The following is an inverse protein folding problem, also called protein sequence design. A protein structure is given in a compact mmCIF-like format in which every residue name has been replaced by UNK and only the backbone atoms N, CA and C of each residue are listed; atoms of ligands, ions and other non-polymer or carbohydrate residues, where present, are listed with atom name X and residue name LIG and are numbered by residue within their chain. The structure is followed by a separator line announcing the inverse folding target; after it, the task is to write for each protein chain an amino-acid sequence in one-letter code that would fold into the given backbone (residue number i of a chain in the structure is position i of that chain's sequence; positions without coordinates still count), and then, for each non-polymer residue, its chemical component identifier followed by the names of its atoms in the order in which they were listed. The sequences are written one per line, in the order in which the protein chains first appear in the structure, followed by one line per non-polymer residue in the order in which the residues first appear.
data_IF_010132310277
#
_entry.id   IF_010132310277
#
_cell.length_a   1.000
_cell.length_b   1.000
_cell.length_c   1.000
_cell.angle_alpha   90.00
_cell.angle_beta   90.00
_cell.angle_gamma   90.00
#
_symmetry.space_group_name_H-M   'P 1'
#
loop_
_entity.id
_entity.type
_entity.pdbx_description
1 polymer ?
#
# COMPACT_ATOMS: atom_id res chain seq x y z
N UNK A 1 -19.13 -45.61 20.59
CA UNK A 1 -19.40 -45.24 19.13
C UNK A 1 -18.27 -44.95 18.67
N UNK A 2 -17.54 -45.64 18.11
CA UNK A 2 -16.57 -45.96 16.97
C UNK A 2 -17.57 -45.62 15.97
N UNK A 3 -16.70 -45.55 14.58
CA UNK A 3 -17.18 -45.57 13.19
C UNK A 3 -18.07 -44.32 12.68
N UNK A 4 -17.33 -44.13 11.22
CA UNK A 4 -17.82 -43.40 10.65
C UNK A 4 -17.66 -42.00 10.64
N UNK A 5 -17.09 -41.06 10.80
CA UNK A 5 -16.50 -39.73 9.91
C UNK A 5 -14.86 -40.25 9.33
N UNK A 6 -15.28 -41.09 8.20
CA UNK A 6 -14.24 -40.88 6.83
C UNK A 6 -13.19 -39.83 7.20
N UNK A 7 -12.43 -39.64 7.22
CA UNK A 7 -11.23 -39.27 6.75
C UNK A 7 -11.13 -39.70 5.48
N UNK A 8 -11.99 -38.80 4.68
CA UNK A 8 -12.04 -38.28 3.22
C UNK A 8 -10.59 -37.82 3.23
N UNK A 9 -9.53 -38.79 2.80
CA UNK A 9 -8.39 -38.60 2.35
C UNK A 9 -8.44 -37.06 1.02
N UNK A 10 -8.37 -35.93 1.42
CA UNK A 10 -8.92 -35.11 0.42
C UNK A 10 -7.34 -35.58 -0.41
N UNK A 11 -7.48 -35.31 -1.80
CA UNK A 11 -6.63 -35.43 -2.79
C UNK A 11 -6.30 -34.67 -2.89
N UNK A 12 -4.52 -34.05 -3.04
CA UNK A 12 -4.60 -32.78 -3.51
C UNK A 12 -4.99 -33.14 -5.08
N UNK A 13 -5.93 -31.72 -5.24
CA UNK A 13 -5.85 -31.09 -6.91
C UNK A 13 -4.98 -31.26 -7.89
N UNK A 14 -4.18 -31.54 -8.31
CA UNK A 14 -2.93 -31.12 -9.05
C UNK A 14 -1.63 -32.18 -9.13
N UNK A 15 -2.02 -33.04 -8.02
CA UNK A 15 -1.23 -34.28 -8.62
C UNK A 15 -1.31 -35.51 -7.34
N UNK A 16 -2.74 -35.63 -7.03
CA UNK A 16 -3.12 -36.40 -6.64
C UNK A 16 -2.93 -37.43 -5.16
N UNK A 17 -1.48 -36.47 -4.58
CA UNK A 17 -1.40 -37.13 -3.59
C UNK A 17 -1.90 -36.48 -2.24
N UNK A 18 -1.65 -36.77 -1.14
CA UNK A 18 -2.71 -36.69 -0.31
C UNK A 18 -2.28 -35.07 0.55
N UNK A 19 -3.61 -34.89 0.39
CA UNK A 19 -3.51 -32.86 0.95
C UNK A 19 -3.30 -32.70 2.01
N UNK A 20 -2.74 -31.32 2.59
CA UNK A 20 -2.59 -31.13 3.89
C UNK A 20 -3.92 -31.00 4.80
N UNK A 21 -4.08 -31.46 5.91
CA UNK A 21 -5.17 -31.20 6.47
C UNK A 21 -5.98 -29.58 6.87
N UNK A 22 -7.07 -29.22 5.96
CA UNK A 22 -7.81 -28.04 6.26
C UNK A 22 -7.22 -27.27 4.65
N UNK A 23 -6.03 -27.82 3.86
CA UNK A 23 -5.64 -27.23 2.56
C UNK A 23 -6.22 -28.07 0.81
N UNK A 24 -6.54 -27.41 -0.15
CA UNK A 24 -6.60 -28.49 -1.33
C UNK A 24 -5.33 -28.88 -2.14
N UNK A 25 -4.25 -28.90 -1.63
CA UNK A 25 -3.19 -28.85 -1.87
C UNK A 25 -2.57 -29.82 -1.02
N UNK A 26 -1.24 -30.36 -1.47
CA UNK A 26 -0.41 -31.28 -1.03
C UNK A 26 1.02 -30.69 -0.74
N UNK A 27 1.64 -30.25 0.19
CA UNK A 27 3.01 -29.29 0.17
C UNK A 27 3.52 -29.07 -0.63
N UNK A 28 4.09 -29.92 -1.53
CA UNK A 28 5.12 -29.66 -2.87
C UNK A 28 4.36 -28.88 -3.97
N UNK A 29 2.73 -29.19 -4.24
CA UNK A 29 2.02 -28.00 -4.77
C UNK A 29 1.71 -26.62 -4.15
N UNK A 30 1.38 -26.83 -2.80
CA UNK A 30 0.73 -25.30 -1.93
C UNK A 30 2.38 -24.56 -2.05
N UNK A 31 3.30 -25.08 -1.82
CA UNK A 31 4.62 -24.16 -2.12
C UNK A 31 4.53 -23.67 -3.67
N UNK A 32 4.44 -24.09 -4.14
CA UNK A 32 4.35 -23.87 -5.94
C UNK A 32 3.05 -22.71 -6.09
N UNK A 33 2.41 -22.54 -5.81
CA UNK A 33 1.38 -22.04 -6.13
C UNK A 33 1.30 -20.42 -4.39
N UNK A 34 1.80 -20.20 -3.74
CA UNK A 34 2.38 -19.16 -2.98
C UNK A 34 3.67 -18.70 -3.72
N UNK A 35 4.12 -18.88 -4.26
CA UNK A 35 5.42 -18.59 -4.99
C UNK A 35 4.84 -18.07 -5.83
N UNK A 36 3.53 -17.77 -6.37
CA UNK A 36 3.23 -16.80 -7.28
C UNK A 36 2.44 -16.01 -6.78
N UNK A 37 2.46 -14.94 -7.61
CA UNK A 37 1.51 -13.50 -6.72
C UNK A 37 0.32 -14.02 -7.31
N UNK A 38 -0.40 -13.73 -6.31
CA UNK A 38 -1.71 -14.36 -6.39
C UNK A 38 -2.74 -13.91 -5.70
N UNK A 39 -3.83 -13.45 -6.39
CA UNK A 39 -5.62 -13.47 -5.24
C UNK A 39 -5.35 -12.08 -5.15
N UNK A 40 -5.97 -11.66 -3.60
CA UNK A 40 -5.88 -10.17 -3.21
C UNK A 40 -4.83 -9.62 -3.38
N UNK A 41 -3.12 -10.02 -3.39
CA UNK A 41 -2.41 -9.34 -3.98
C UNK A 41 -2.26 -8.53 -4.81
N UNK A 42 -2.99 -8.36 -6.30
CA UNK A 42 -3.08 -8.07 -7.06
C UNK A 42 -3.52 -6.17 -6.81
N UNK A 43 -4.26 -6.22 -5.88
CA UNK A 43 -4.91 -5.24 -5.57
C UNK A 43 -4.21 -4.22 -5.20
N UNK A 44 -3.30 -4.43 -4.22
CA UNK A 44 -1.98 -3.76 -3.35
C UNK A 44 -1.27 -3.25 -4.71
N UNK A 45 -0.58 -4.50 -5.18
CA UNK A 45 0.47 -4.06 -6.53
C UNK A 45 -0.73 -3.00 -7.44
N UNK A 46 -1.53 -3.00 -8.00
CA UNK A 46 -2.55 -1.93 -8.84
C UNK A 46 -2.78 -0.62 -8.18
N UNK A 47 -2.34 -0.75 -6.43
CA UNK A 47 -2.22 0.59 -5.89
C UNK A 47 -1.12 1.39 -5.81
N UNK A 48 -0.15 0.78 -5.93
CA UNK A 48 1.20 1.21 -6.21
C UNK A 48 1.66 1.83 -7.47
N UNK A 49 1.29 1.12 -8.02
CA UNK A 49 1.17 1.33 -9.85
C UNK A 49 0.47 3.09 -9.78
N UNK A 50 -0.85 2.65 -9.80
CA UNK A 50 -2.09 4.13 -9.76
C UNK A 50 -1.29 5.20 -8.57
N UNK A 51 -0.44 4.67 -7.15
CA UNK A 51 0.06 6.19 -6.77
C UNK A 51 1.51 6.39 -7.35
N UNK A 52 2.30 5.64 -7.71
CA UNK A 52 3.60 6.17 -9.06
C UNK A 52 2.75 6.97 -9.89
N UNK A 53 1.75 7.16 -10.93
CA UNK A 53 1.36 7.74 -11.64
C UNK A 53 0.88 9.02 -10.85
N UNK A 54 0.21 8.87 -10.05
CA UNK A 54 -0.43 10.27 -9.28
C UNK A 54 0.84 10.80 -8.93
N UNK A 55 1.42 10.49 -8.11
CA UNK A 55 3.13 10.94 -7.68
C UNK A 55 4.03 11.91 -8.92
N UNK A 56 3.72 11.68 -9.87
CA UNK A 56 4.48 12.17 -10.88
C UNK A 56 3.42 12.81 -10.79
N UNK A 57 1.89 13.31 -11.84
CA UNK A 57 1.09 13.68 -11.79
C UNK A 57 1.32 14.99 -10.58
N UNK A 58 1.14 14.82 -9.57
CA UNK A 58 1.23 15.64 -8.53
C UNK A 58 2.40 16.32 -8.51
N UNK A 59 3.46 16.35 -8.51
CA UNK A 59 5.21 16.88 -8.34
C UNK A 59 5.04 17.51 -9.66
N UNK A 60 4.54 17.39 -11.25
CA UNK A 60 4.66 18.34 -12.16
C UNK A 60 3.65 19.29 -12.20
N UNK A 61 1.87 19.54 -11.02
CA UNK A 61 1.10 20.38 -11.28
C UNK A 61 1.73 20.92 -9.73
N UNK A 62 2.34 20.85 -8.82
CA UNK A 62 3.02 21.41 -7.47
C UNK A 62 4.40 22.19 -8.18
N UNK A 63 5.07 21.91 -9.28
CA UNK A 63 6.31 22.05 -9.84
C UNK A 63 6.06 23.17 -10.80
N UNK A 64 5.35 23.32 -11.47
CA UNK A 64 4.72 24.39 -12.35
C UNK A 64 3.70 25.12 -11.81
N UNK A 65 3.06 25.00 -10.44
CA UNK A 65 2.09 26.02 -10.25
C UNK A 65 3.66 26.96 -9.20
N UNK A 66 4.79 26.11 -9.18
CA UNK A 66 5.74 27.45 -7.73
C UNK A 66 6.84 27.73 -8.82
N UNK A 67 6.53 27.49 -10.35
CA UNK A 67 7.14 28.22 -11.09
C UNK A 67 6.37 29.93 -11.63
N UNK A 68 5.24 29.68 -12.00
CA UNK A 68 4.11 30.37 -12.74
C UNK A 68 4.01 30.86 -11.14
N UNK A 69 3.92 30.80 -10.21
CA UNK A 69 3.20 31.83 -9.23
C UNK A 69 4.39 31.92 -8.58
N UNK A 70 5.49 31.50 -8.20
CA UNK A 70 6.67 31.95 -7.17
C UNK A 70 6.82 33.29 -6.87
N UNK A 71 6.41 34.53 -7.73
CA UNK A 71 6.31 35.87 -7.33
C UNK A 71 4.99 36.28 -6.67
N UNK A 72 3.99 35.75 -6.69
CA UNK A 72 2.61 36.07 -6.23
C UNK A 72 2.34 35.33 -4.79
N UNK A 73 3.40 34.18 -4.34
CA UNK A 73 2.99 33.71 -3.07
C UNK A 73 3.82 34.55 -1.92
N UNK A 74 3.34 34.68 -0.57
CA UNK A 74 3.60 34.36 0.64
C UNK A 74 4.96 34.04 1.17
N UNK A 75 5.67 34.75 2.02
CA UNK A 75 7.11 33.24 2.22
C UNK A 75 6.19 32.21 3.13
N UNK A 76 5.44 32.42 3.81
CA UNK A 76 4.40 31.04 4.30
C UNK A 76 4.13 30.62 3.41
N UNK A 77 3.23 31.07 2.25
CA UNK A 77 3.01 30.15 1.06
C UNK A 77 4.05 29.38 0.22
N UNK A 78 4.75 30.18 0.14
CA UNK A 78 6.48 29.41 -0.05
C UNK A 78 6.63 28.03 0.07
N UNK A 79 6.45 28.25 1.61
CA UNK A 79 7.25 26.98 2.47
C UNK A 79 5.91 26.01 2.74
N UNK A 80 4.79 26.07 2.57
CA UNK A 80 4.12 24.99 2.73
C UNK A 80 4.02 24.58 1.02
N UNK A 81 3.99 24.89 -0.08
CA UNK A 81 4.55 24.51 -1.52
C UNK A 81 5.72 23.89 -1.20
N UNK A 82 7.34 24.30 -0.73
CA UNK A 82 8.05 23.39 -0.63
C UNK A 82 7.65 22.33 0.25
N UNK A 83 7.33 22.42 1.30
CA UNK A 83 6.88 21.24 1.48
C UNK A 83 6.09 19.59 1.24
N UNK A 84 5.21 20.62 0.15
CA UNK A 84 4.05 19.56 -0.31
C UNK A 84 5.21 18.73 -1.80
N UNK A 85 5.89 19.82 -2.38
CA UNK A 85 7.06 19.16 -3.07
C UNK A 85 7.42 18.11 -3.10
N UNK A 86 8.84 18.48 -1.90
CA UNK A 86 9.46 17.62 -0.83
C UNK A 86 8.50 16.34 -0.71
N UNK A 87 7.47 16.41 0.13
CA UNK A 87 6.72 15.28 0.54
C UNK A 87 6.47 14.50 -0.80
N UNK A 88 5.87 15.02 -2.03
CA UNK A 88 5.15 14.40 -3.40
C UNK A 88 6.76 13.78 -3.82
N UNK A 89 8.10 13.94 -3.88
CA UNK A 89 9.63 13.36 -3.95
C UNK A 89 9.70 11.92 -3.79
N UNK A 90 9.19 12.31 -1.88
CA UNK A 90 9.57 11.36 -0.88
C UNK A 90 8.70 10.34 -1.27
N UNK A 91 7.19 10.31 -1.65
CA UNK A 91 5.90 9.22 -1.83
C UNK A 91 6.76 8.66 -2.97
N UNK A 92 7.35 9.17 -3.97
CA UNK A 92 7.31 9.07 -4.81
C UNK A 92 8.46 7.53 -5.01
N UNK A 93 10.07 8.37 -4.20
CA UNK A 93 10.93 7.37 -3.85
C UNK A 93 10.51 6.33 -3.29
N UNK A 94 9.53 6.20 -2.05
CA UNK A 94 8.87 5.41 -1.26
C UNK A 94 8.28 4.22 -2.27
N UNK A 95 7.43 4.28 -3.23
CA UNK A 95 6.58 3.95 -4.04
C UNK A 95 7.53 3.60 -5.04
N UNK A 96 8.49 3.74 -5.51
CA UNK A 96 9.54 2.85 -6.28
C UNK A 96 10.11 1.77 -5.65
N UNK A 97 10.45 2.06 -3.83
CA UNK A 97 11.38 1.05 -3.24
C UNK A 97 10.16 -0.16 -3.08
N UNK A 98 8.87 0.36 -2.54
CA UNK A 98 8.00 -0.75 -2.10
C UNK A 98 7.83 -1.78 -3.55
N UNK A 99 7.72 -0.93 -4.60
CA UNK A 99 7.38 -1.50 -5.82
C UNK A 99 8.30 -2.60 -6.57
N UNK A 100 9.73 -2.31 -5.93
CA UNK A 100 11.11 -2.88 -6.09
C UNK A 100 10.98 -4.22 -5.28
N UNK A 101 10.59 -3.92 -4.30
CA UNK A 101 10.22 -5.08 -3.06
C UNK A 101 9.07 -5.87 -3.59
N UNK A 102 8.26 -5.53 -4.21
CA UNK A 102 6.91 -5.93 -4.50
C UNK A 102 7.70 -7.54 -5.16
N UNK A 103 8.73 -6.60 -6.48
CA UNK A 103 9.10 -7.59 -7.83
C UNK A 103 10.06 -8.50 -6.97
N UNK A 104 10.94 -7.71 -6.06
CA UNK A 104 11.80 -8.88 -6.07
C UNK A 104 11.33 -10.09 -4.78
N UNK A 105 10.18 -10.14 -4.03
CA UNK A 105 9.10 -10.71 -3.13
C UNK A 105 10.19 -10.81 -1.31
N UNK A 106 10.59 -9.75 -1.01
CA UNK A 106 11.31 -9.41 0.19
C UNK A 106 10.89 -9.49 1.24
N UNK A 107 11.26 -10.22 2.39
CA UNK A 107 10.55 -10.32 3.65
C UNK A 107 10.33 -9.03 3.94
N UNK A 108 10.69 -7.43 3.45
CA UNK A 108 10.46 -6.24 4.33
C UNK A 108 9.53 -5.60 3.92
N UNK A 109 9.16 -6.13 2.39
CA UNK A 109 7.72 -5.84 2.10
C UNK A 109 6.40 -5.45 2.72
N UNK A 110 6.08 -6.13 3.74
CA UNK A 110 5.01 -6.28 4.71
C UNK A 110 5.26 -5.26 5.45
N UNK A 111 5.94 -4.88 5.72
CA UNK A 111 5.98 -3.72 6.83
C UNK A 111 6.97 -2.28 6.16
N UNK A 112 6.98 -2.24 4.61
CA UNK A 112 7.50 -1.26 4.24
C UNK A 112 5.86 -0.40 3.22
N UNK A 113 5.55 -1.37 3.18
CA UNK A 113 3.76 -1.66 2.59
C UNK A 113 3.32 -0.79 3.62
N UNK A 114 2.98 -1.01 5.02
CA UNK A 114 2.69 -0.56 5.98
C UNK A 114 2.67 1.08 6.32
N UNK A 115 4.05 1.04 6.47
CA UNK A 115 5.01 2.53 6.21
C UNK A 115 4.57 3.36 5.32
N UNK A 116 4.40 2.73 4.27
CA UNK A 116 3.75 3.60 3.12
C UNK A 116 2.51 4.03 3.23
N UNK A 117 1.20 3.15 3.56
CA UNK A 117 0.37 3.48 4.28
C UNK A 117 0.30 4.90 4.86
N UNK A 118 1.19 4.67 6.33
CA UNK A 118 0.77 5.50 7.28
C UNK A 118 1.56 6.71 6.67
N UNK A 119 2.80 6.87 5.90
CA UNK A 119 3.27 8.29 5.71
C UNK A 119 2.36 8.70 4.58
N UNK A 120 1.27 7.92 4.29
CA UNK A 120 0.30 8.81 3.05
C UNK A 120 -0.87 9.51 4.05
N UNK A 121 -1.08 8.88 5.31
CA UNK A 121 -2.19 9.67 6.51
C UNK A 121 -1.62 10.50 7.17
N UNK A 122 0.00 10.41 7.40
CA UNK A 122 0.71 10.92 8.05
C UNK A 122 0.91 12.64 7.01
N UNK A 123 0.99 12.15 6.06
CA UNK A 123 1.17 13.75 4.81
C UNK A 123 0.18 14.12 4.77
N UNK A 124 -1.01 13.59 4.52
CA UNK A 124 -2.37 14.52 4.24
C UNK A 124 -2.67 15.10 5.16
N UNK A 125 -2.31 14.51 6.49
CA UNK A 125 -2.48 15.38 8.02
C UNK A 125 -2.03 16.54 8.16
N UNK A 126 -0.38 16.17 7.68
CA UNK A 126 0.72 17.55 8.15
C UNK A 126 0.36 18.85 7.11
N UNK A 127 -0.09 18.19 5.77
CA UNK A 127 -0.22 19.12 4.70
C UNK A 127 -1.69 19.67 5.01
N UNK A 128 -2.58 19.41 5.58
CA UNK A 128 -3.98 20.34 5.96
C UNK A 128 -3.70 21.04 6.77
N UNK A 129 -3.05 20.87 7.93
CA UNK A 129 -2.41 20.93 9.14
C UNK A 129 -1.65 22.61 9.13
N UNK A 130 -0.98 22.46 7.98
CA UNK A 130 0.19 23.32 7.64
C UNK A 130 -0.92 24.54 6.68
N UNK A 131 -1.84 24.14 5.81
CA UNK A 131 -2.56 25.04 4.81
C UNK A 131 -3.46 25.65 6.08
N UNK A 132 -4.07 24.93 7.00
CA UNK A 132 -4.89 26.01 8.00
C UNK A 132 -3.99 26.71 8.50
N UNK A 133 -2.66 26.55 9.05
CA UNK A 133 -1.71 27.19 10.25
C UNK A 133 -1.41 28.34 9.50
N UNK A 134 -0.67 28.40 8.58
CA UNK A 134 0.12 29.10 7.88
C UNK A 134 -1.10 30.28 6.59
N UNK A 135 -1.71 29.61 6.12
CA UNK A 135 -2.79 30.01 4.67
C UNK A 135 -4.41 30.39 5.30
N UNK A 136 -4.41 29.93 6.73
CA UNK A 136 -5.79 30.28 6.91
C UNK A 136 -7.02 29.73 6.42
N UNK A 137 -6.32 28.36 5.78
CA UNK A 137 -7.41 27.60 4.35
C UNK A 137 -8.24 26.92 5.52
N UNK A 138 -9.62 27.21 5.03
CA UNK A 138 -10.85 26.26 5.82
C UNK A 138 -10.69 24.59 5.56
N UNK A 139 -11.10 23.93 6.55
CA UNK A 139 -11.39 22.27 6.22
C UNK A 139 -12.17 22.34 5.45
N UNK A 140 -12.09 21.69 4.05
CA UNK A 140 -13.22 21.58 3.14
C UNK A 140 -13.88 20.26 3.10
N UNK A 141 -14.46 19.64 2.44
CA UNK A 141 -15.54 18.20 2.72
C UNK A 141 -14.19 17.44 1.81
N UNK A 142 -13.63 18.18 0.54
CA UNK A 142 -12.53 17.17 -0.31
C UNK A 142 -11.77 16.99 0.59
N UNK A 143 -11.24 17.45 1.57
CA UNK A 143 -10.02 17.49 2.51
C UNK A 143 -10.06 16.09 3.80
N UNK A 144 -11.18 16.38 4.48
CA UNK A 144 -11.92 15.21 5.19
C UNK A 144 -11.88 14.32 4.13
N UNK A 145 -13.04 14.16 2.94
CA UNK A 145 -12.81 12.86 2.22
C UNK A 145 -11.50 12.20 1.58
N UNK A 146 -10.62 12.82 1.13
CA UNK A 146 -9.19 12.81 1.31
C UNK A 146 -8.73 12.15 2.49
N UNK A 147 -8.90 12.44 3.68
CA UNK A 147 -8.16 11.61 4.75
C UNK A 147 -8.81 10.28 5.70
N UNK A 148 -10.48 10.22 5.32
CA UNK A 148 -11.20 9.45 5.83
C UNK A 148 -10.10 8.17 4.70
N UNK A 149 -10.81 8.41 3.43
CA UNK A 149 -10.47 7.75 1.99
C UNK A 149 -8.74 7.10 2.34
N UNK A 150 -7.60 7.86 3.41
CA UNK A 150 -6.42 7.58 3.42
C UNK A 150 -6.46 6.22 5.35
N UNK A 151 -7.20 6.47 5.59
CA UNK A 151 -7.42 5.65 7.17
C UNK A 151 -7.95 4.51 7.09
N UNK A 152 -9.15 4.49 6.05
CA UNK A 152 -10.04 3.02 5.50
C UNK A 152 -8.81 2.60 4.80
N UNK A 153 -8.06 3.06 4.24
CA UNK A 153 -7.47 2.23 3.26
C UNK A 153 -6.28 1.24 4.54
N UNK A 154 -5.65 2.47 5.70
CA UNK A 154 -5.17 1.71 6.12
C UNK A 154 -5.67 0.56 7.14
N UNK A 155 -6.89 1.06 7.92
CA UNK A 155 -7.86 0.19 8.39
C UNK A 155 -7.89 -1.71 7.59
N UNK A 156 -8.11 -1.99 6.76
CA UNK A 156 -7.98 -2.93 5.13
C UNK A 156 -7.12 -3.34 5.28
N UNK A 157 -5.74 -2.77 4.54
CA UNK A 157 -4.52 -3.12 4.54
C UNK A 157 -3.45 -3.53 4.94
N UNK A 158 -3.00 -2.93 6.51
CA UNK A 158 -2.74 -3.27 7.70
C UNK A 158 -3.02 -4.51 8.24
N UNK A 159 -4.10 -4.80 8.70
CA UNK A 159 -4.65 -6.25 8.99
C UNK A 159 -4.27 -7.35 7.94
N UNK A 160 -4.40 -7.04 6.90
CA UNK A 160 -4.30 -7.68 5.56
C UNK A 160 -2.34 -8.57 6.00
N UNK A 161 -1.78 -7.31 5.60
CA UNK A 161 -0.26 -7.37 5.35
C UNK A 161 0.20 -7.89 6.57
N UNK A 162 -0.13 -7.52 7.77
CA UNK A 162 0.31 -8.23 9.39
C UNK A 162 -0.01 -9.49 9.17
N UNK A 163 -1.65 -10.09 8.91
CA UNK A 163 -1.88 -11.82 9.25
C UNK A 163 -2.01 -12.72 8.60
N UNK A 164 -2.34 -12.13 6.87
CA UNK A 164 -2.47 -13.12 5.42
C UNK A 164 -1.36 -14.14 6.25
N UNK A 165 -1.57 -15.41 5.99
CA UNK A 165 -0.77 -16.13 5.93
C UNK A 165 -0.13 -16.13 4.05
N UNK A 166 -0.81 -15.49 3.13
CA UNK A 166 -0.29 -15.96 1.56
C UNK A 166 0.53 -14.70 1.75
N UNK A 167 0.26 -13.47 2.29
CA UNK A 167 1.53 -12.48 2.53
C UNK A 167 2.62 -13.11 3.42
N UNK A 168 3.03 -13.97 4.61
CA UNK A 168 3.84 -14.66 4.86
C UNK A 168 4.58 -15.80 4.14
N UNK A 169 3.88 -16.22 3.71
CA UNK A 169 4.49 -17.53 2.64
C UNK A 169 4.95 -17.03 1.00
N UNK A 170 4.30 -15.59 0.16
CA UNK A 170 4.92 -15.39 -0.60
C UNK A 170 6.61 -14.44 -0.51
N UNK A 171 6.08 -13.41 0.66
CA UNK A 171 7.09 -12.77 0.65
C UNK A 171 8.21 -13.26 2.11
N UNK A 172 9.02 -14.80 1.56
CA UNK A 172 9.94 -15.09 2.89
C UNK A 172 11.26 -14.82 2.36
N UNK A 173 11.59 -14.29 1.03
CA UNK A 173 13.32 -14.01 0.46
C UNK A 173 13.54 -12.67 0.74
#
# INVERSE_FOLDING_TARGET
MDTQEEIRKHICIQCDNEALKGSDFCEACETKEFKKIGGWLYLPALGLLVALVLSIFAINNTARALLEFSSSFTTSGLAVIYFELFGFIGQFLLVIYVGSLFLRKKRQLPVTYIIFLLYGVVFVGVDLWLANALMNLPFGYDDARSLIRAIVACCIWIPYFRMSERVKRTFVH
#
